data_IF_469286538384
#
_entry.id   IF_469286538384
#
_cell.length_a   1.000
_cell.length_b   1.000
_cell.length_c   1.000
_cell.angle_alpha   90.00
_cell.angle_beta   90.00
_cell.angle_gamma   90.00
#
_symmetry.space_group_name_H-M   'P 1'
#
loop_
_entity.id
_entity.type
_entity.pdbx_description
1 polymer ?
#
# COMPACT_ATOMS: atom_id res chain seq x y z
N UNK A 1 -56.80 -53.60 9.71
CA UNK A 1 -55.92 -52.57 10.18
C UNK A 1 -54.71 -52.23 9.92
N UNK A 2 -53.56 -52.35 9.19
CA UNK A 2 -52.43 -52.37 9.22
C UNK A 2 -51.40 -51.89 8.10
N UNK A 3 -51.42 -51.15 7.54
CA UNK A 3 -50.27 -50.26 6.69
C UNK A 3 -50.31 -49.24 6.03
N UNK A 4 -49.54 -48.26 6.70
CA UNK A 4 -49.33 -47.04 6.21
C UNK A 4 -48.68 -45.94 7.11
N UNK A 5 -47.19 -46.38 7.02
CA UNK A 5 -46.02 -45.73 7.87
C UNK A 5 -44.93 -46.86 7.37
N UNK A 6 -44.42 -46.08 6.47
CA UNK A 6 -43.00 -46.52 5.75
C UNK A 6 -42.45 -45.81 4.38
N UNK A 7 -42.97 -44.89 3.72
CA UNK A 7 -42.61 -43.72 2.76
C UNK A 7 -42.02 -42.34 3.35
N UNK A 8 -42.60 -42.02 4.56
CA UNK A 8 -41.74 -40.57 4.85
C UNK A 8 -40.36 -40.34 5.12
N UNK A 9 -39.43 -41.59 5.75
CA UNK A 9 -38.14 -41.58 5.83
C UNK A 9 -37.06 -41.27 4.90
N UNK A 10 -37.09 -41.98 4.04
CA UNK A 10 -36.02 -41.42 3.08
C UNK A 10 -36.54 -40.37 2.31
N UNK A 11 -37.32 -39.10 2.27
CA UNK A 11 -37.45 -38.34 1.43
C UNK A 11 -36.14 -36.89 2.49
N UNK A 12 -36.30 -36.95 3.72
CA UNK A 12 -35.74 -36.64 4.56
C UNK A 12 -33.98 -36.89 4.59
N UNK A 13 -33.63 -38.02 4.67
CA UNK A 13 -32.13 -38.18 4.50
C UNK A 13 -31.59 -37.89 3.17
N UNK A 14 -32.44 -37.86 2.35
CA UNK A 14 -32.11 -37.01 0.61
C UNK A 14 -31.97 -35.88 0.79
N UNK A 15 -32.62 -35.31 1.42
CA UNK A 15 -32.85 -33.37 1.68
C UNK A 15 -31.00 -33.04 2.47
N UNK A 16 -31.10 -33.92 3.46
CA UNK A 16 -29.76 -33.76 4.44
C UNK A 16 -28.56 -33.71 3.92
N UNK A 17 -28.79 -35.00 2.92
CA UNK A 17 -27.43 -35.09 2.05
C UNK A 17 -27.09 -34.17 0.73
N UNK A 18 -28.44 -33.62 0.52
CA UNK A 18 -28.01 -32.17 -0.24
C UNK A 18 -27.37 -31.05 0.10
N UNK A 19 -28.07 -30.87 1.32
CA UNK A 19 -27.14 -29.69 1.76
C UNK A 19 -26.26 -29.53 2.73
N UNK A 20 -26.23 -30.76 2.88
CA UNK A 20 -24.35 -31.39 3.09
C UNK A 20 -23.35 -30.69 2.12
N UNK A 21 -23.31 -31.59 1.28
CA UNK A 21 -22.65 -31.54 -0.45
C UNK A 21 -22.67 -30.11 -0.26
N UNK A 22 -23.81 -29.27 -0.51
CA UNK A 22 -23.67 -27.94 -1.50
C UNK A 22 -22.88 -26.74 0.31
N UNK A 23 -22.92 -26.97 1.67
CA UNK A 23 -22.68 -26.35 2.43
C UNK A 23 -20.86 -26.78 2.26
N UNK A 24 -20.35 -28.14 2.01
CA UNK A 24 -19.03 -28.22 1.99
C UNK A 24 -18.50 -27.48 0.66
N UNK A 25 -19.41 -27.82 -0.67
CA UNK A 25 -19.09 -26.84 -2.02
C UNK A 25 -18.90 -25.15 -2.05
N UNK A 26 -19.98 -24.47 -0.83
CA UNK A 26 -19.85 -23.05 -0.74
C UNK A 26 -18.20 -23.14 -0.09
N UNK A 27 -18.15 -23.96 1.20
CA UNK A 27 -17.16 -23.84 2.13
C UNK A 27 -15.68 -23.80 1.11
N UNK A 28 -15.46 -25.13 0.37
CA UNK A 28 -14.24 -24.96 -0.58
C UNK A 28 -13.99 -24.42 -1.59
N UNK A 29 -14.76 -23.42 -2.44
CA UNK A 29 -14.85 -22.64 -2.90
C UNK A 29 -14.71 -20.91 -2.49
N UNK A 30 -14.81 -21.00 -1.36
CA UNK A 30 -14.72 -19.72 -0.54
C UNK A 30 -12.99 -20.56 -0.01
N UNK A 31 -12.59 -21.17 0.10
CA UNK A 31 -11.41 -21.60 0.70
C UNK A 31 -10.01 -21.53 -0.39
N UNK A 32 -10.75 -20.92 -1.81
CA UNK A 32 -8.98 -20.45 -2.85
C UNK A 32 -9.47 -19.02 -3.36
N UNK A 33 -10.80 -18.10 -1.91
CA UNK A 33 -10.72 -17.05 -2.22
C UNK A 33 -9.77 -16.25 -1.30
N UNK A 34 -8.75 -15.45 -1.87
CA UNK A 34 -7.84 -14.48 -0.17
C UNK A 34 -8.70 -13.25 -0.33
N UNK A 35 -9.44 -12.77 0.34
CA UNK A 35 -10.16 -11.55 0.88
C UNK A 35 -8.73 -10.67 1.09
N UNK A 36 -8.47 -9.58 0.36
CA UNK A 36 -7.57 -8.48 0.80
C UNK A 36 -8.15 -7.01 1.27
N UNK A 37 -7.44 -6.34 2.19
CA UNK A 37 -7.67 -5.06 1.65
C UNK A 37 -6.13 -4.64 1.28
N UNK A 38 -5.75 -3.84 0.64
CA UNK A 38 -5.16 -3.21 -0.14
C UNK A 38 -4.99 -1.89 -0.41
N UNK A 39 -3.33 -1.41 0.06
CA UNK A 39 -3.62 0.60 -0.11
C UNK A 39 -3.65 0.73 -1.17
N UNK A 40 -4.38 2.21 -1.64
CA UNK A 40 -5.13 2.49 -3.32
C UNK A 40 -3.89 2.74 -4.27
N UNK A 41 -2.41 3.03 -4.09
CA UNK A 41 -1.60 3.17 -4.73
C UNK A 41 -1.09 1.64 -5.31
N UNK A 42 -1.51 0.76 -4.67
CA UNK A 42 -0.99 -0.29 -5.56
C UNK A 42 -2.03 -1.15 -6.25
N UNK A 43 -3.36 -0.88 -6.58
CA UNK A 43 -4.49 -1.09 -7.17
C UNK A 43 -4.45 -0.22 -8.05
N UNK A 44 -4.26 1.23 -8.32
CA UNK A 44 -4.44 2.35 -9.16
C UNK A 44 -3.32 2.31 -9.81
N UNK A 45 -2.33 1.74 -9.62
CA UNK A 45 -1.19 1.15 -10.77
C UNK A 45 -0.84 -0.06 -11.70
N UNK A 46 -2.04 -0.69 -11.20
CA UNK A 46 -2.43 -2.39 -11.42
C UNK A 46 -0.85 -2.76 -11.33
N UNK A 47 -0.66 -3.18 -9.79
CA UNK A 47 0.70 -3.71 -9.28
C UNK A 47 -0.44 -5.22 -9.03
N UNK A 48 -1.21 -4.73 -8.06
CA UNK A 48 -2.05 -5.70 -7.57
C UNK A 48 -2.62 -6.79 -8.32
N UNK A 49 -3.17 -6.12 -9.81
CA UNK A 49 -4.23 -7.21 -10.64
C UNK A 49 -2.89 -7.98 -11.13
N UNK A 50 -1.63 -7.38 -11.30
CA UNK A 50 -0.87 -8.66 -12.06
C UNK A 50 -0.26 -9.57 -11.28
N UNK A 51 -0.20 -9.01 -9.69
CA UNK A 51 0.00 -10.37 -9.05
C UNK A 51 -0.85 -11.39 -8.87
N UNK A 52 -2.39 -10.28 -8.84
CA UNK A 52 -3.33 -11.54 -8.45
C UNK A 52 -3.26 -12.69 -9.94
N UNK A 53 -2.75 -11.94 -11.14
CA UNK A 53 -3.20 -13.15 -11.97
C UNK A 53 -1.97 -14.14 -11.96
N UNK A 54 -0.71 -13.51 -11.46
CA UNK A 54 0.45 -14.37 -11.25
C UNK A 54 0.29 -15.40 -10.19
N UNK A 55 -0.20 -15.40 -8.84
CA UNK A 55 -0.76 -15.67 -8.38
C UNK A 55 -1.28 -17.06 -8.03
N UNK A 56 -2.62 -16.40 -9.08
CA UNK A 56 -4.00 -17.35 -9.70
C UNK A 56 -3.21 -18.52 -10.34
N UNK A 57 -2.66 -18.34 -11.47
CA UNK A 57 -1.78 -19.28 -12.39
C UNK A 57 -0.87 -19.78 -11.46
N UNK A 58 0.08 -19.64 -10.26
CA UNK A 58 0.65 -20.51 -9.93
C UNK A 58 0.12 -21.28 -8.35
N UNK A 59 -0.82 -21.10 -8.10
CA UNK A 59 -1.43 -21.40 -6.76
C UNK A 59 -2.78 -21.74 -6.59
N UNK A 60 -3.24 -21.61 -8.18
CA UNK A 60 -4.80 -21.43 -7.96
C UNK A 60 -5.69 -20.81 -6.99
N UNK A 61 -5.24 -19.96 -6.64
CA UNK A 61 -6.04 -18.99 -5.20
C UNK A 61 -6.39 -17.74 -6.37
N UNK A 62 -7.12 -17.50 -6.31
CA UNK A 62 -8.34 -16.00 -6.27
C UNK A 62 -8.35 -15.19 -5.35
N UNK A 63 -7.68 -13.71 -5.93
CA UNK A 63 -7.62 -12.55 -5.15
C UNK A 63 -8.59 -11.89 -4.97
N UNK A 64 -9.49 -11.54 -4.32
CA UNK A 64 -10.66 -10.39 -4.30
C UNK A 64 -9.89 -9.14 -2.76
N UNK A 65 -10.51 -7.98 -4.00
CA UNK A 65 -9.81 -6.86 -3.17
C UNK A 65 -11.31 -6.66 -2.54
N UNK A 66 -11.24 -6.59 -0.97
CA UNK A 66 -12.82 -6.00 -0.58
C UNK A 66 -12.66 -4.86 -0.36
N UNK A 67 -11.40 -4.21 0.55
CA UNK A 67 -11.16 -3.00 0.58
C UNK A 67 -9.96 -2.34 -0.17
N UNK A 68 -10.27 -1.05 -0.27
CA UNK A 68 -9.39 -0.21 -1.12
C UNK A 68 -8.96 1.30 -0.88
N UNK A 69 -8.23 2.04 -0.26
CA UNK A 69 -8.03 3.22 0.11
C UNK A 69 -7.16 3.54 0.73
N UNK A 70 -7.06 5.24 1.73
CA UNK A 70 -6.23 5.32 2.80
C UNK A 70 -6.11 4.21 3.90
N UNK A 71 -5.29 4.40 4.54
CA UNK A 71 -4.62 3.44 5.31
C UNK A 71 -5.86 3.42 6.92
N UNK A 72 -6.65 4.01 6.93
CA UNK A 72 -7.70 3.78 8.18
C UNK A 72 -9.23 2.67 7.58
N UNK A 73 -9.01 2.92 6.18
CA UNK A 73 -10.08 1.76 5.28
C UNK A 73 -9.72 0.56 5.60
N UNK A 74 -8.70 0.89 5.21
CA UNK A 74 -7.65 -0.85 5.81
C UNK A 74 -8.29 -1.65 6.86
N UNK A 75 -7.75 -0.92 7.82
CA UNK A 75 -7.80 -1.02 9.40
C UNK A 75 -9.26 -1.44 9.49
N UNK A 76 -10.04 -0.55 9.60
CA UNK A 76 -11.11 -0.69 9.95
C UNK A 76 -11.84 -1.53 9.01
N UNK A 77 -11.45 -2.61 7.75
CA UNK A 77 -11.87 -3.70 6.97
C UNK A 77 -11.46 -4.89 8.08
N UNK A 78 -9.75 -4.88 8.49
CA UNK A 78 -9.05 -5.97 8.86
C UNK A 78 -9.88 -5.99 10.57
N UNK A 79 -10.20 -4.95 11.05
CA UNK A 79 -10.94 -5.11 12.76
C UNK A 79 -12.39 -5.54 12.51
N UNK A 80 -12.58 -5.42 11.17
CA UNK A 80 -13.65 -5.98 11.09
C UNK A 80 -14.09 -7.45 10.69
N UNK A 81 -13.33 -8.73 10.53
CA UNK A 81 -12.65 -9.51 9.99
C UNK A 81 -13.30 -9.35 8.68
N UNK A 82 -13.23 -8.48 7.50
CA UNK A 82 -13.79 -8.77 6.43
C UNK A 82 -12.73 -9.12 5.54
N UNK A 83 -11.57 -9.47 5.88
CA UNK A 83 -10.67 -9.66 4.99
C UNK A 83 -9.54 -10.42 5.40
N UNK A 84 -8.80 -11.45 4.86
CA UNK A 84 -7.57 -12.49 4.86
C UNK A 84 -6.31 -11.96 5.23
N UNK A 85 -5.92 -10.85 4.45
CA UNK A 85 -4.88 -10.40 4.17
C UNK A 85 -4.84 -8.70 3.94
N UNK A 86 -4.31 -8.23 4.79
CA UNK A 86 -3.93 -6.67 4.43
C UNK A 86 -2.73 -6.41 3.74
N UNK A 87 -2.48 -5.16 3.25
CA UNK A 87 -1.27 -4.54 2.45
C UNK A 87 -1.19 -3.09 2.78
N UNK A 88 -0.11 -2.58 3.02
CA UNK A 88 -0.19 -0.86 3.47
C UNK A 88 1.08 -0.56 3.68
N UNK A 89 1.51 0.88 3.75
CA UNK A 89 2.70 1.40 4.37
C UNK A 89 3.09 0.69 5.69
N UNK A 90 3.91 0.20 6.29
CA UNK A 90 4.25 0.37 7.61
C UNK A 90 3.61 1.63 8.76
N UNK A 91 3.94 1.96 9.79
CA UNK A 91 3.51 2.94 10.52
C UNK A 91 2.24 2.24 11.67
N UNK A 92 2.23 3.11 12.38
CA UNK A 92 1.10 3.63 13.85
C UNK A 92 -0.24 2.03 13.53
N UNK A 93 -0.81 2.35 12.80
CA UNK A 93 -1.84 1.54 12.32
C UNK A 93 -1.56 0.21 12.35
N UNK A 94 -0.56 -0.06 11.42
CA UNK A 94 0.07 -1.54 11.16
C UNK A 94 0.45 -2.26 12.71
N UNK A 95 1.22 -1.14 13.56
CA UNK A 95 1.81 -1.95 14.66
C UNK A 95 0.27 -2.01 15.48
N UNK A 96 -0.52 -1.42 15.95
CA UNK A 96 -1.57 -1.53 16.54
C UNK A 96 -2.64 -2.37 16.23
N UNK A 97 -2.59 -2.88 14.63
CA UNK A 97 -3.04 -4.20 14.52
C UNK A 97 -2.09 -5.07 15.08
N UNK A 98 -1.28 -5.34 14.99
CA UNK A 98 -0.20 -6.31 15.80
C UNK A 98 -0.24 -6.41 17.29
N UNK A 99 -0.28 -5.17 18.17
CA UNK A 99 -1.05 -5.30 19.34
C UNK A 99 -2.10 -5.58 19.84
N UNK A 100 -2.63 -4.90 19.05
CA UNK A 100 -4.30 -5.13 19.35
C UNK A 100 -4.65 -6.91 18.96
N UNK A 101 -4.25 -7.48 18.56
CA UNK A 101 -4.17 -8.98 18.11
C UNK A 101 -5.02 -9.34 16.69
N UNK A 102 -5.45 -8.38 16.27
CA UNK A 102 -5.58 -8.24 14.89
C UNK A 102 -4.82 -9.15 13.90
N UNK A 103 -3.45 -8.75 13.22
CA UNK A 103 -2.88 -8.82 12.47
C UNK A 103 -1.85 -10.03 13.08
N UNK A 104 -1.19 -10.81 12.32
CA UNK A 104 -0.22 -11.89 12.76
C UNK A 104 0.69 -11.90 11.42
N UNK A 105 2.21 -12.48 11.49
CA UNK A 105 3.35 -12.54 10.15
C UNK A 105 3.16 -11.50 9.57
N UNK A 106 3.38 -9.86 10.30
CA UNK A 106 3.58 -8.70 9.84
C UNK A 106 5.10 -8.18 9.19
N UNK A 107 4.90 -8.64 7.47
CA UNK A 107 6.57 -8.82 7.14
C UNK A 107 6.77 -7.28 6.03
N UNK A 108 8.28 -6.72 5.47
CA UNK A 108 8.32 -6.31 4.40
C UNK A 108 8.03 -6.57 3.41
N UNK A 109 7.18 -6.85 2.00
CA UNK A 109 7.88 -7.00 0.83
C UNK A 109 7.91 -5.92 -0.18
N UNK A 110 7.71 -4.83 -0.02
CA UNK A 110 8.09 -3.73 -1.12
C UNK A 110 8.47 -2.45 -0.71
N UNK A 111 8.83 -1.35 -1.32
CA UNK A 111 8.53 -0.53 -0.80
C UNK A 111 8.93 0.39 -2.09
N UNK A 112 7.99 1.63 -1.92
CA UNK A 112 7.31 2.86 -2.71
C UNK A 112 8.25 4.43 -2.34
N UNK A 113 8.84 5.38 -3.48
CA UNK A 113 9.47 5.95 -3.44
C UNK A 113 8.46 7.52 -3.04
N UNK A 114 9.41 8.47 -2.04
CA UNK A 114 8.83 9.96 -2.43
C UNK A 114 9.89 11.06 -3.39
N UNK A 115 9.42 11.61 -3.84
CA UNK A 115 10.51 12.63 -4.67
C UNK A 115 9.89 14.32 -4.21
N UNK A 116 10.55 14.79 -4.32
CA UNK A 116 10.78 16.21 -4.28
C UNK A 116 10.14 16.60 -5.32
N UNK A 117 9.21 17.30 -5.60
CA UNK A 117 8.56 18.49 -6.55
C UNK A 117 8.86 19.34 -6.18
N UNK A 118 9.41 20.69 -7.19
CA UNK A 118 9.50 22.27 -7.23
C UNK A 118 9.35 22.59 -8.43
N UNK A 119 9.69 23.98 -8.38
CA UNK A 119 9.43 24.90 -9.61
C UNK A 119 10.24 24.93 -10.76
N UNK A 120 9.97 25.26 -12.04
CA UNK A 120 10.83 24.90 -13.01
C UNK A 120 12.21 25.74 -13.03
N UNK A 121 11.73 27.04 -12.42
CA UNK A 121 13.13 27.50 -12.66
C UNK A 121 14.51 27.19 -11.22
N UNK A 122 13.57 26.13 -10.24
CA UNK A 122 15.02 25.50 -9.42
C UNK A 122 15.92 26.27 -8.36
N UNK A 123 14.94 27.49 -7.64
CA UNK A 123 15.98 28.64 -6.92
C UNK A 123 16.68 28.26 -5.89
N UNK A 124 16.67 27.14 -5.24
CA UNK A 124 17.64 25.71 -4.95
C UNK A 124 18.63 24.94 -5.27
N UNK A 125 18.30 24.92 -6.72
CA UNK A 125 19.22 24.14 -7.32
C UNK A 125 19.43 22.91 -7.13
N UNK A 126 18.16 22.42 -7.00
CA UNK A 126 18.02 20.74 -6.15
C UNK A 126 17.75 19.66 -7.53
N UNK A 127 17.66 20.00 -8.76
CA UNK A 127 17.19 19.70 -10.16
C UNK A 127 18.50 18.04 -10.59
N UNK A 128 18.10 17.16 -10.40
CA UNK A 128 18.68 16.07 -10.17
C UNK A 128 19.17 15.37 -9.58
N UNK A 129 19.58 15.78 -8.50
CA UNK A 129 20.06 15.67 -7.23
C UNK A 129 19.12 14.07 -6.66
N UNK A 130 19.76 13.25 -6.19
CA UNK A 130 19.36 11.88 -5.66
C UNK A 130 19.83 11.48 -4.06
N UNK A 131 19.66 12.51 -3.89
CA UNK A 131 19.49 12.64 -1.79
C UNK A 131 18.88 14.06 -1.44
N UNK A 132 18.08 13.28 -1.09
CA UNK A 132 16.59 14.22 -0.57
C UNK A 132 17.41 15.17 0.71
N UNK A 133 17.95 14.54 1.45
CA UNK A 133 18.55 15.64 2.97
C UNK A 133 19.11 16.52 2.13
N UNK A 134 19.75 16.36 1.61
CA UNK A 134 21.09 17.22 0.70
C UNK A 134 20.00 18.44 0.05
N UNK A 135 19.34 17.72 -0.79
CA UNK A 135 18.33 18.96 -0.96
C UNK A 135 17.48 19.83 -0.42
N UNK A 136 17.00 19.30 0.30
CA UNK A 136 15.92 20.12 1.67
C UNK A 136 17.13 20.84 2.61
N UNK A 137 18.46 20.40 2.72
CA UNK A 137 19.49 21.19 2.95
C UNK A 137 19.86 22.43 2.04
N UNK A 138 19.53 22.28 0.71
CA UNK A 138 19.95 23.57 -0.09
C UNK A 138 18.30 24.21 -0.01
N UNK A 139 17.30 23.96 -0.27
CA UNK A 139 15.96 24.78 -0.21
C UNK A 139 16.15 25.84 1.24
N UNK A 140 16.66 25.05 2.93
CA UNK A 140 16.85 25.63 3.69
C UNK A 140 17.78 27.02 3.58
N UNK A 141 19.05 26.38 3.15
CA UNK A 141 19.96 27.59 2.86
C UNK A 141 18.95 28.72 1.77
N UNK A 142 18.77 28.64 1.04
CA UNK A 142 18.27 29.58 0.10
C UNK A 142 16.87 30.39 0.42
N UNK A 143 16.21 29.53 1.59
CA UNK A 143 15.01 29.51 1.86
C UNK A 143 13.70 30.06 0.96
N UNK A 144 14.21 28.62 0.22
CA UNK A 144 12.86 28.65 -0.68
C UNK A 144 12.02 28.01 -0.45
N UNK A 145 10.72 28.76 -0.98
CA UNK A 145 9.22 28.30 -0.24
C UNK A 145 9.51 26.69 -0.10
N UNK A 146 8.95 26.08 0.74
CA UNK A 146 8.68 24.77 0.97
C UNK A 146 7.28 24.26 2.01
N UNK A 147 6.56 24.05 1.27
CA UNK A 147 4.95 23.21 2.09
C UNK A 147 5.35 22.03 3.06
N UNK A 148 5.14 22.36 4.03
CA UNK A 148 4.88 21.27 5.42
C UNK A 148 3.51 21.22 5.21
N UNK A 149 3.63 19.79 4.69
CA UNK A 149 2.08 19.73 4.77
C UNK A 149 1.70 18.52 5.70
N UNK A 150 1.32 18.35 6.49
CA UNK A 150 0.78 17.52 7.67
C UNK A 150 0.29 16.40 7.42
N UNK A 151 -0.66 16.37 6.23
CA UNK A 151 -1.40 15.21 6.15
C UNK A 151 -1.07 14.13 5.21
N UNK A 152 -0.02 14.23 4.87
CA UNK A 152 0.68 13.36 4.30
C UNK A 152 1.12 12.38 4.60
N UNK A 153 0.89 10.74 4.45
CA UNK A 153 1.01 9.90 5.13
C UNK A 153 2.70 9.03 4.92
N UNK A 154 3.81 10.27 5.07
CA UNK A 154 4.96 10.19 4.76
C UNK A 154 5.70 11.26 5.83
N UNK A 155 5.35 11.75 6.71
CA UNK A 155 5.57 13.04 7.48
C UNK A 155 6.93 12.31 8.47
N UNK A 156 6.75 11.35 9.01
CA UNK A 156 7.72 10.35 9.71
C UNK A 156 9.09 10.40 8.74
N UNK A 157 8.49 9.99 7.65
CA UNK A 157 10.19 9.88 6.83
C UNK A 157 10.85 11.49 6.07
N UNK A 158 9.46 12.40 5.60
CA UNK A 158 10.01 14.03 6.01
C UNK A 158 10.28 14.72 7.08
N UNK A 159 10.13 13.95 8.48
CA UNK A 159 11.43 14.86 9.47
C UNK A 159 12.50 14.15 9.76
N UNK A 160 12.23 12.88 9.44
CA UNK A 160 13.71 12.06 9.52
C UNK A 160 15.15 13.01 8.20
N UNK A 161 14.17 12.74 6.71
CA UNK A 161 14.91 13.95 6.05
C UNK A 161 15.18 14.97 6.23
N UNK A 162 14.38 16.07 7.50
CA UNK A 162 15.18 17.36 7.59
C UNK A 162 15.92 17.12 9.10
N UNK A 163 15.73 16.34 9.70
CA UNK A 163 17.08 15.49 10.38
C UNK A 163 18.16 15.08 10.19
N UNK A 164 18.18 14.51 8.75
CA UNK A 164 19.04 14.49 8.30
C UNK A 164 19.86 15.14 7.58
N UNK A 165 19.32 16.33 6.79
CA UNK A 165 19.66 17.57 6.30
C UNK A 165 20.29 18.84 7.58
N UNK A 166 20.48 18.35 8.81
CA UNK A 166 20.43 19.08 9.78
C UNK A 166 20.04 20.31 9.66
N UNK A 167 18.48 20.37 9.69
CA UNK A 167 18.11 21.78 8.97
C UNK A 167 16.69 21.49 9.81
N UNK A 168 15.77 22.87 10.21
CA UNK A 168 14.39 22.69 10.80
C UNK A 168 13.53 23.43 9.64
N UNK A 169 12.45 23.14 9.42
CA UNK A 169 11.51 23.80 8.40
C UNK A 169 10.96 24.54 9.47
N UNK A 170 11.56 25.88 9.24
CA UNK A 170 10.72 26.72 10.37
C UNK A 170 11.06 28.74 9.68
N UNK A 171 10.27 29.09 9.83
CA UNK A 171 9.98 30.56 9.30
C UNK A 171 9.31 31.18 7.73
N UNK A 172 9.26 32.19 7.39
CA UNK A 172 8.14 32.44 6.51
C UNK A 172 8.58 32.02 5.11
N UNK A 173 9.75 31.04 4.86
CA UNK A 173 9.20 30.26 3.51
C UNK A 173 8.71 28.86 3.90
N UNK A 174 8.44 28.67 5.29
CA UNK A 174 7.37 27.21 5.14
C UNK A 174 5.91 27.82 5.20
N UNK A 175 5.20 27.00 4.25
CA UNK A 175 3.56 27.14 4.09
C UNK A 175 3.54 26.07 4.85
N UNK A 176 2.36 26.29 5.16
CA UNK A 176 1.61 25.43 6.16
C UNK A 176 -0.22 26.01 5.90
N UNK A 177 -0.71 24.77 5.20
CA UNK A 177 -2.24 25.44 4.90
C UNK A 177 -2.81 23.64 5.34
N UNK A 178 -3.59 23.52 6.19
CA UNK A 178 -4.00 22.49 6.58
C UNK A 178 -5.65 22.10 6.16
N UNK A 179 -6.83 23.14 5.52
CA UNK A 179 -7.31 23.16 4.32
C UNK A 179 -7.46 22.41 3.05
N UNK A 180 -5.87 22.10 2.71
CA UNK A 180 -5.36 21.86 1.19
C UNK A 180 -5.28 20.03 1.44
N UNK A 181 -6.00 19.74 0.70
CA UNK A 181 -6.51 18.65 0.60
C UNK A 181 -4.71 17.81 0.22
N UNK A 182 -4.67 16.68 0.61
CA UNK A 182 -3.00 15.86 -0.33
C UNK A 182 -3.59 15.59 -1.74
N UNK A 183 -4.73 15.72 -2.38
CA UNK A 183 -4.47 16.01 -4.00
C UNK A 183 -4.75 17.34 -4.50
N UNK A 184 -4.63 18.35 -4.00
CA UNK A 184 -4.46 20.04 -4.44
C UNK A 184 -3.34 20.06 -3.90
N UNK A 185 -1.94 19.05 -2.85
CA UNK A 185 -0.82 19.69 -2.83
C UNK A 185 -0.02 20.42 -3.92
N UNK A 186 0.36 19.78 -4.70
CA UNK A 186 0.67 20.41 -5.59
C UNK A 186 0.22 21.51 -6.19
N UNK A 187 -0.98 21.87 -6.80
CA UNK A 187 -1.81 23.01 -7.14
C UNK A 187 -1.07 23.98 -5.70
N UNK A 188 -1.08 24.20 -4.60
CA UNK A 188 -0.78 24.90 -3.34
C UNK A 188 0.48 25.13 -3.27
N UNK A 189 1.24 24.18 -3.90
CA UNK A 189 2.71 24.47 -4.10
C UNK A 189 3.13 25.26 -5.01
N UNK A 190 2.74 24.89 -6.23
CA UNK A 190 2.97 25.50 -7.96
C UNK A 190 2.16 27.27 -7.55
N UNK A 191 1.29 27.82 -6.83
CA UNK A 191 0.54 29.09 -6.54
C UNK A 191 1.42 29.83 -5.50
N UNK A 192 2.28 29.09 -4.77
CA UNK A 192 3.22 29.99 -4.11
C UNK A 192 4.89 29.71 -4.38
N UNK A 193 4.82 29.23 -6.02
CA UNK A 193 6.67 28.73 -6.18
C UNK A 193 7.62 28.08 -5.53
N UNK A 194 6.68 26.89 -4.51
CA UNK A 194 7.19 26.22 -3.29
C UNK A 194 7.52 24.57 -3.64
N UNK A 195 8.76 24.24 -2.92
CA UNK A 195 8.84 22.61 -3.08
C UNK A 195 7.62 22.18 -2.14
N UNK A 196 7.86 20.92 -2.52
CA UNK A 196 7.15 19.76 -1.68
C UNK A 196 7.53 18.91 -1.85
N UNK A 197 8.10 17.48 -0.42
CA UNK A 197 8.01 16.23 -0.65
C UNK A 197 6.33 15.46 -0.51
N UNK A 198 6.49 14.65 -1.77
CA UNK A 198 5.35 13.59 -2.38
C UNK A 198 5.69 12.37 -2.59
N UNK A 199 4.49 11.71 -2.25
CA UNK A 199 4.85 10.27 -3.16
C UNK A 199 5.01 10.12 -4.71
N UNK A 200 5.80 9.64 -5.17
CA UNK A 200 6.32 9.61 -6.55
C UNK A 200 5.41 9.23 -7.59
N UNK A 201 4.53 8.08 -7.04
CA UNK A 201 3.07 7.22 -7.26
C UNK A 201 2.01 8.65 -8.40
N UNK A 202 1.81 9.09 -7.08
CA UNK A 202 0.56 9.67 -7.61
C UNK A 202 0.85 11.04 -7.91
N UNK A 203 2.28 11.59 -7.82
CA UNK A 203 2.54 12.84 -9.01
C UNK A 203 3.20 12.51 -9.95
N UNK A 204 3.24 11.11 -10.57
CA UNK A 204 4.36 11.06 -11.75
C UNK A 204 2.50 10.49 -12.88
N UNK A 205 1.33 9.95 -12.00
CA UNK A 205 0.26 9.08 -12.48
C UNK A 205 -0.91 10.62 -12.93
N UNK A 206 -0.45 11.50 -12.31
CA UNK A 206 -1.28 12.66 -12.84
C UNK A 206 -2.72 12.73 -11.52
N UNK A 207 -2.43 12.15 -10.77
CA UNK A 207 -3.41 12.03 -9.54
C UNK A 207 -3.66 12.87 -8.58
N UNK A 208 -1.77 13.71 -8.74
CA UNK A 208 -1.75 15.18 -8.10
C UNK A 208 -1.43 15.99 -9.05
N UNK A 209 -2.67 16.61 -9.63
CA UNK A 209 -2.62 17.54 -11.24
C UNK A 209 -1.82 19.09 -10.51
N UNK A 210 -0.31 18.89 -11.52
CA UNK A 210 0.27 19.93 -11.39
C UNK A 210 1.07 20.52 -12.10
N UNK A 211 0.14 20.91 -13.16
CA UNK A 211 0.85 21.82 -14.53
C UNK A 211 1.69 22.74 -14.05
N UNK A 212 2.56 22.75 -14.81
CA UNK A 212 4.14 23.49 -14.51
C UNK A 212 4.85 23.33 -13.62
N UNK A 213 4.79 21.94 -12.49
CA UNK A 213 5.37 21.20 -11.33
C UNK A 213 6.57 20.42 -12.11
N UNK A 214 7.60 20.37 -11.65
CA UNK A 214 8.82 19.31 -11.92
C UNK A 214 9.64 18.67 -10.71
N UNK A 215 9.31 17.09 -11.09
CA UNK A 215 9.97 16.45 -10.26
C UNK A 215 11.57 16.78 -10.05
N UNK A 216 12.07 17.34 -9.20
CA UNK A 216 13.34 17.50 -9.04
C UNK A 216 14.42 16.75 -8.55
N UNK A 217 13.87 15.74 -7.78
CA UNK A 217 14.76 14.96 -6.73
C UNK A 217 14.09 13.46 -6.69
N UNK A 218 14.98 12.69 -7.00
CA UNK A 218 14.39 11.10 -6.71
C UNK A 218 15.52 10.22 -6.75
N UNK A 219 15.09 8.89 -6.42
CA UNK A 219 16.38 7.97 -6.61
C UNK A 219 17.26 7.74 -5.17
N UNK A 220 16.39 8.25 -4.18
CA UNK A 220 17.04 8.64 -2.55
C UNK A 220 17.06 6.82 -1.85
N UNK A 221 17.01 5.90 -1.58
CA UNK A 221 16.88 4.58 -1.51
C UNK A 221 16.44 5.42 0.29
N UNK A 222 16.75 6.51 0.91
CA UNK A 222 15.83 6.84 2.22
C UNK A 222 14.91 7.53 1.89
N UNK A 223 14.58 7.84 1.01
CA UNK A 223 13.12 7.93 0.52
C UNK A 223 12.26 7.04 0.28
N UNK A 224 12.31 5.69 0.45
CA UNK A 224 11.83 4.70 0.16
C UNK A 224 11.20 3.98 1.14
N UNK A 225 10.06 3.93 1.70
CA UNK A 225 8.86 3.47 2.26
C UNK A 225 8.73 2.25 2.44
N UNK A 226 8.65 1.35 3.22
CA UNK A 226 8.15 0.04 2.87
C UNK A 226 6.99 -0.51 2.98
N UNK A 227 6.27 -1.00 2.81
CA UNK A 227 4.68 -1.41 2.47
C UNK A 227 4.66 -2.99 3.43
N UNK A 228 3.91 -3.23 4.21
CA UNK A 228 3.87 -4.59 4.99
C UNK A 228 2.94 -5.64 3.85
N UNK A 229 2.61 -6.56 4.30
CA UNK A 229 1.57 -7.96 4.30
C UNK A 229 1.82 -8.32 5.82
N UNK A 230 0.74 -8.28 5.81
CA UNK A 230 -0.26 -8.67 7.00
C UNK A 230 -1.27 -9.85 7.00
N UNK A 231 -0.93 -10.76 7.86
CA UNK A 231 -1.97 -11.92 7.89
C UNK A 231 -3.67 -11.42 8.78
N UNK A 232 -4.92 -12.01 8.67
CA UNK A 232 -5.33 -11.50 9.51
C UNK A 232 -5.36 -13.01 10.83
N UNK A 233 -5.28 -12.70 12.08
CA UNK A 233 -5.30 -13.63 12.95
C UNK A 233 -6.19 -14.39 13.64
N UNK A 234 -6.39 -15.46 12.74
CA UNK A 234 -7.79 -16.68 13.05
C UNK A 234 -8.50 -17.01 14.80
N UNK A 235 -6.93 -16.65 15.02
CA UNK A 235 -7.26 -16.71 17.37
C UNK A 235 -8.61 -15.80 17.87
N UNK A 236 -8.69 -14.42 17.06
CA UNK A 236 -9.44 -13.20 16.99
C UNK A 236 -10.36 -13.01 15.80
N UNK A 237 -10.42 -13.55 14.76
CA UNK A 237 -11.37 -13.49 13.76
C UNK A 237 -11.71 -14.77 13.27
N UNK A 238 -12.92 -15.19 13.15
CA UNK A 238 -13.60 -16.37 12.70
C UNK A 238 -13.82 -16.17 10.91
N UNK A 239 -13.35 -17.44 10.55
CA UNK A 239 -13.61 -17.41 9.12
C UNK A 239 -13.09 -16.65 8.21
N UNK A 240 -11.79 -17.08 8.74
CA UNK A 240 -10.67 -16.05 7.50
C UNK A 240 -9.94 -17.42 6.85
N UNK A 241 -9.43 -17.61 5.77
CA UNK A 241 -8.71 -18.23 5.11
C UNK A 241 -6.82 -18.25 5.13
N UNK A 242 -6.95 -18.48 6.12
CA UNK A 242 -5.65 -18.67 6.83
C UNK A 242 -4.26 -19.15 5.87
N UNK A 243 -5.07 -20.59 5.47
CA UNK A 243 -3.81 -21.11 4.27
C UNK A 243 -3.47 -20.30 3.28
N UNK A 244 -4.91 -19.65 2.96
CA UNK A 244 -4.68 -18.54 1.56
C UNK A 244 -4.11 -17.11 1.37
N UNK A 245 -4.33 -16.85 2.97
CA UNK A 245 -3.35 -15.66 3.29
C UNK A 245 -1.81 -15.81 3.17
N UNK A 246 -1.52 -17.05 4.27
CA UNK A 246 -0.04 -17.32 4.33
C UNK A 246 0.37 -17.61 2.41
N UNK A 247 -0.29 -18.67 1.97
CA UNK A 247 0.48 -18.41 0.72
C UNK A 247 0.82 -17.14 -0.24
N UNK A 248 -0.49 -16.30 -0.25
CA UNK A 248 -0.15 -15.28 -0.93
C UNK A 248 0.97 -14.26 -0.04
N UNK A 249 1.03 -13.74 1.35
CA UNK A 249 2.02 -12.93 2.06
C UNK A 249 3.58 -14.24 1.69
N UNK A 250 3.07 -15.54 1.46
CA UNK A 250 4.64 -15.98 1.15
C UNK A 250 5.23 -15.50 -0.51
N UNK A 251 4.25 -16.06 -1.10
CA UNK A 251 4.44 -15.63 -2.77
C UNK A 251 5.12 -14.10 -3.11
N UNK A 252 3.90 -13.11 -2.19
CA UNK A 252 4.66 -11.58 -1.95
C UNK A 252 6.35 -11.36 -2.06
N UNK A 253 6.92 -12.58 -1.20
CA UNK A 253 8.44 -12.31 -1.28
C UNK A 253 8.88 -13.54 -1.47
N UNK A 254 8.15 -14.13 -2.71
CA UNK A 254 9.30 -15.15 -3.88
C UNK A 254 10.10 -14.46 -4.33
N UNK A 255 10.94 -14.73 -4.81
CA UNK A 255 11.70 -14.86 -5.83
C UNK A 255 11.51 -13.81 -6.63
N UNK A 256 9.96 -14.85 -7.53
CA UNK A 256 9.38 -14.39 -8.43
C UNK A 256 8.92 -12.70 -8.67
N UNK A 257 8.55 -12.64 -7.41
CA UNK A 257 7.56 -11.37 -7.25
C UNK A 257 8.44 -10.34 -6.97
N UNK A 258 9.32 -10.56 -6.19
CA UNK A 258 10.85 -9.32 -6.28
C UNK A 258 11.34 -9.13 -7.38
N UNK A 259 11.89 -10.29 -8.08
CA UNK A 259 12.40 -9.59 -9.50
C UNK A 259 11.08 -9.58 -9.96
N UNK A 260 9.85 -9.84 -10.78
CA UNK A 260 9.01 -8.48 -10.85
C UNK A 260 8.76 -7.27 -10.72
N UNK A 261 8.78 -6.75 -9.62
CA UNK A 261 8.99 -5.51 -8.81
C UNK A 261 10.14 -4.54 -9.82
N UNK A 262 10.84 -5.08 -10.20
CA UNK A 262 12.40 -4.12 -10.56
C UNK A 262 12.32 -3.81 -12.13
N UNK A 263 10.60 -4.92 -12.44
CA UNK A 263 10.44 -4.82 -14.23
C UNK A 263 9.09 -3.67 -14.34
N UNK A 264 8.08 -3.73 -12.69
CA UNK A 264 7.21 -3.48 -12.81
C UNK A 264 7.04 -1.72 -12.83
N UNK A 265 6.20 -0.85 -13.74
CA UNK A 265 6.12 0.35 -13.77
C UNK A 265 7.35 1.28 -14.57
N UNK A 266 8.08 0.58 -15.06
CA UNK A 266 8.87 0.98 -16.21
C UNK A 266 8.01 1.59 -17.36
N UNK A 267 7.80 3.10 -16.81
CA UNK A 267 7.02 3.58 -17.81
C UNK A 267 8.00 4.14 -19.00
N UNK A 268 7.27 4.58 -19.84
CA UNK A 268 8.14 4.74 -21.14
C UNK A 268 8.81 5.42 -21.47
N UNK A 269 9.18 6.67 -19.90
CA UNK A 269 9.84 7.93 -19.82
C UNK A 269 9.91 8.24 -18.49
N UNK A 270 9.83 6.99 -17.09
CA UNK A 270 10.86 7.06 -16.05
C UNK A 270 11.83 6.09 -16.10
N UNK A 271 12.60 7.03 -15.04
CA UNK A 271 14.03 6.07 -14.76
C UNK A 271 13.91 5.12 -13.83
N UNK A 272 12.95 4.15 -13.70
CA UNK A 272 12.92 2.91 -12.82
C UNK A 272 11.60 2.45 -12.73
N UNK A 273 11.70 1.54 -11.92
CA UNK A 273 10.67 0.61 -11.61
C UNK A 273 10.34 1.95 -10.26
N UNK A 274 8.72 1.71 -10.17
CA UNK A 274 7.54 2.80 -9.16
C UNK A 274 7.97 1.82 -7.31
N UNK A 275 8.08 0.25 -7.50
CA UNK A 275 8.13 -0.70 -6.71
C UNK A 275 9.80 -1.28 -6.60
N UNK A 276 9.60 -0.83 -5.47
CA UNK A 276 11.29 -1.48 -5.18
C UNK A 276 11.56 -3.03 -4.34
N UNK A 277 11.74 -4.27 -4.68
CA UNK A 277 12.38 -5.57 -4.23
C UNK A 277 12.69 -5.00 -2.30
N UNK A 278 12.14 -6.06 -1.84
CA UNK A 278 13.48 -5.88 -0.15
C UNK A 278 14.36 -7.02 -0.54
N UNK A 279 15.27 -6.47 0.30
CA UNK A 279 16.80 -7.28 0.19
C UNK A 279 16.27 -8.36 0.97
N UNK A 280 16.91 -9.79 0.31
CA UNK A 280 16.48 -11.23 0.62
C UNK A 280 17.04 -11.07 2.00
N UNK A 281 16.26 -11.33 2.71
CA UNK A 281 16.52 -12.13 4.11
C UNK A 281 18.10 -12.93 4.00
N UNK A 282 18.87 -12.24 4.42
CA UNK A 282 20.25 -13.27 4.61
C UNK A 282 20.32 -13.92 6.30
N UNK A 283 20.42 -15.47 5.44
CA UNK A 283 20.19 -16.72 6.64
C UNK A 283 20.82 -16.36 7.15
#
# INVERSE_FOLDING_TARGET
MTKMIKKTTWFALALLLTASCRRQDEAAADSHVVRCAVIGGMTMTGLWQQIGKMFEADTGYHIEVVATGPRPVLDAAMRAGKVDLLTMHSGDITTDLVADGYGINMRPWTRNELCIVGPPDDPAHIRGMTNGAAALRKIAAAKAHFVDFEGIGSRELVHTLWRLAGAEPKGDWVLRDDTVSKFNILQFARTNDAYVVVGYIPAQSGLMPATGMEILVQGDPIMRRPFIVMETNPQKISGVNSAGAKALSDYLLSPKVQSFLLEFGRWPKGPGPIFFPIPAAQP
#
